data_IF_652192260089
#
_entry.id   IF_652192260089
#
_cell.length_a   1.000
_cell.length_b   1.000
_cell.length_c   1.000
_cell.angle_alpha   90.00
_cell.angle_beta   90.00
_cell.angle_gamma   90.00
#
_symmetry.space_group_name_H-M   'P 1'
#
loop_
_entity.id
_entity.type
_entity.pdbx_description
1 polymer ?
#
# COMPACT_ATOMS: atom_id res chain seq x y z
N UNK A 1 8.19 6.07 -28.39
CA UNK A 1 8.62 7.39 -27.54
C UNK A 1 10.23 8.08 -27.80
N UNK A 2 10.66 9.13 -28.30
CA UNK A 2 12.15 9.41 -28.28
C UNK A 2 13.18 9.66 -26.89
N UNK A 3 14.13 8.57 -27.03
CA UNK A 3 15.36 8.84 -26.16
C UNK A 3 15.40 9.96 -25.24
N UNK A 4 14.66 10.72 -25.84
CA UNK A 4 15.57 12.52 -24.88
C UNK A 4 14.42 12.32 -23.68
N UNK A 5 13.04 11.96 -24.27
CA UNK A 5 12.15 12.26 -23.04
C UNK A 5 12.37 11.22 -21.77
N UNK A 6 12.75 10.29 -22.16
CA UNK A 6 12.91 8.91 -21.23
C UNK A 6 14.17 9.68 -19.87
N UNK A 7 14.97 10.28 -21.14
CA UNK A 7 16.16 10.81 -19.78
C UNK A 7 15.47 12.13 -18.69
N UNK A 8 14.86 13.35 -19.28
CA UNK A 8 14.32 14.32 -18.90
C UNK A 8 13.00 13.84 -17.75
N UNK A 9 12.19 12.57 -18.13
CA UNK A 9 11.51 11.98 -16.97
C UNK A 9 11.97 11.57 -15.96
N UNK A 10 12.78 10.47 -16.00
CA UNK A 10 13.93 10.09 -15.13
C UNK A 10 15.17 11.05 -14.31
N UNK A 11 15.52 11.89 -14.72
CA UNK A 11 16.31 13.37 -14.13
C UNK A 11 15.43 14.19 -13.01
N UNK A 12 13.68 13.99 -13.59
CA UNK A 12 12.70 14.46 -12.57
C UNK A 12 12.57 13.76 -11.27
N UNK A 13 12.64 12.59 -11.49
CA UNK A 13 12.25 11.55 -10.27
C UNK A 13 13.44 11.25 -9.79
N UNK A 14 14.83 11.39 -9.81
CA UNK A 14 15.89 11.72 -9.31
C UNK A 14 15.48 13.04 -8.63
N UNK A 15 15.47 13.83 -8.97
CA UNK A 15 15.36 15.39 -8.32
C UNK A 15 14.05 15.47 -7.33
N UNK A 16 13.36 14.56 -7.64
CA UNK A 16 11.72 14.54 -6.61
C UNK A 16 12.71 13.87 -5.18
N UNK A 17 13.45 12.71 -5.05
CA UNK A 17 14.30 12.17 -4.48
C UNK A 17 14.81 12.66 -3.37
N UNK A 18 15.75 13.93 -4.03
CA UNK A 18 16.29 14.65 -3.20
C UNK A 18 15.70 15.75 -2.43
N UNK A 19 14.17 16.33 -2.73
CA UNK A 19 13.54 17.45 -1.75
C UNK A 19 13.06 16.11 -0.60
N UNK A 20 13.28 14.91 -0.82
CA UNK A 20 12.44 14.25 0.47
C UNK A 20 13.15 13.86 1.73
N UNK A 21 14.58 14.10 1.67
CA UNK A 21 15.24 13.87 2.58
C UNK A 21 14.85 14.92 4.43
N UNK A 22 14.45 15.77 3.95
CA UNK A 22 13.79 17.00 4.90
C UNK A 22 12.52 16.27 5.30
N UNK A 23 12.11 15.45 4.63
CA UNK A 23 10.46 15.01 4.95
C UNK A 23 10.30 13.61 5.30
N UNK A 24 11.14 13.03 6.30
CA UNK A 24 10.77 12.30 7.41
C UNK A 24 10.11 13.25 8.51
N UNK A 25 9.64 14.17 8.11
CA UNK A 25 9.02 14.62 9.24
C UNK A 25 7.67 14.14 9.93
N UNK A 26 8.05 13.45 11.14
CA UNK A 26 7.35 12.60 11.96
C UNK A 26 6.19 12.07 11.18
N UNK A 27 6.45 10.70 11.63
CA UNK A 27 5.08 9.51 11.56
C UNK A 27 3.60 10.11 11.98
N UNK A 28 2.84 9.86 10.92
CA UNK A 28 1.73 10.89 10.96
C UNK A 28 1.08 10.20 12.29
N UNK A 29 0.91 8.57 12.21
CA UNK A 29 0.77 7.36 13.31
C UNK A 29 1.18 8.51 14.65
N UNK A 30 1.93 9.24 15.05
CA UNK A 30 2.72 9.67 16.56
C UNK A 30 1.79 10.75 16.82
N UNK A 31 0.47 11.20 15.41
CA UNK A 31 0.03 12.29 16.29
C UNK A 31 -1.34 11.62 17.16
N UNK A 32 -1.49 10.12 17.28
CA UNK A 32 -2.20 9.40 18.22
C UNK A 32 -1.66 9.36 19.39
N UNK A 33 -2.47 10.75 20.38
CA UNK A 33 -1.29 10.19 21.64
C UNK A 33 -2.34 9.35 22.68
N UNK A 34 -1.67 8.14 22.47
CA UNK A 34 -2.14 6.74 23.36
C UNK A 34 -0.92 6.11 23.79
N UNK A 35 -1.20 6.09 25.18
CA UNK A 35 -0.19 4.68 25.66
C UNK A 35 -0.28 3.13 25.89
N UNK A 36 -1.66 2.99 25.50
CA UNK A 36 -2.39 1.93 25.16
C UNK A 36 -1.02 0.78 24.91
N UNK A 37 -1.04 -0.33 25.68
CA UNK A 37 0.29 -1.24 25.09
C UNK A 37 0.32 -1.70 23.47
N UNK A 38 -1.71 -1.77 23.06
CA UNK A 38 -1.85 -2.02 21.73
C UNK A 38 -1.71 -1.19 20.73
N UNK A 39 -1.90 0.09 21.15
CA UNK A 39 -1.19 0.79 20.45
C UNK A 39 -0.04 1.42 20.14
N UNK A 40 0.82 0.89 21.01
CA UNK A 40 2.27 1.00 21.28
C UNK A 40 2.91 0.13 20.13
N UNK A 41 2.43 -1.15 20.44
CA UNK A 41 2.79 -2.64 19.01
C UNK A 41 2.41 -2.37 17.63
N UNK A 42 0.95 -1.87 17.59
CA UNK A 42 0.79 -1.41 15.87
C UNK A 42 1.50 -0.48 15.42
N UNK A 43 2.14 1.00 16.41
CA UNK A 43 2.67 1.64 15.52
C UNK A 43 3.66 0.77 15.15
N UNK A 44 4.79 0.17 16.16
CA UNK A 44 5.94 -0.36 15.98
C UNK A 44 5.75 -1.23 14.75
N UNK A 45 4.64 -2.06 14.68
CA UNK A 45 4.29 -3.29 13.49
C UNK A 45 4.69 -2.22 12.13
N UNK A 46 4.21 -0.75 12.44
CA UNK A 46 3.75 -0.11 10.70
C UNK A 46 4.91 0.27 10.40
N UNK A 47 5.92 0.63 11.91
CA UNK A 47 6.94 1.86 11.31
C UNK A 47 8.42 0.66 10.76
N UNK A 48 7.94 -0.37 11.32
CA UNK A 48 8.99 -1.35 10.90
C UNK A 48 8.98 -1.91 9.50
N UNK A 49 7.02 -2.36 8.99
CA UNK A 49 7.10 -2.85 7.87
C UNK A 49 7.15 -1.62 6.75
N UNK A 50 6.57 -0.57 7.21
CA UNK A 50 6.99 0.37 5.96
C UNK A 50 8.85 1.05 5.78
N UNK A 51 9.45 0.92 7.31
CA UNK A 51 10.92 0.86 6.87
C UNK A 51 11.07 -0.44 5.28
N UNK A 52 10.68 -1.80 5.71
CA UNK A 52 10.80 -2.63 4.51
C UNK A 52 10.48 -2.05 2.90
N UNK A 53 9.13 -1.69 3.12
CA UNK A 53 8.26 -1.25 2.21
C UNK A 53 9.42 -0.19 1.26
N UNK A 54 9.92 0.32 1.46
CA UNK A 54 10.76 2.04 1.32
C UNK A 54 12.20 1.22 0.91
N UNK A 55 12.85 0.39 1.52
CA UNK A 55 13.90 -0.59 1.07
C UNK A 55 13.63 -1.45 -0.16
N UNK A 56 12.41 -1.54 -0.31
CA UNK A 56 11.72 -3.02 -1.24
C UNK A 56 11.99 -1.94 -2.54
N UNK A 57 11.23 -0.80 -2.31
CA UNK A 57 10.97 -0.20 -3.74
C UNK A 57 12.42 0.60 -4.05
N UNK A 58 13.42 0.70 -3.35
CA UNK A 58 14.57 1.29 -3.66
C UNK A 58 15.52 -0.23 -4.05
N UNK A 59 15.27 -1.36 -4.11
CA UNK A 59 15.59 -2.68 -4.80
C UNK A 59 14.94 -2.75 -6.01
N UNK A 60 13.93 -2.58 -6.03
CA UNK A 60 12.96 -2.41 -7.53
C UNK A 60 13.37 -1.54 -8.09
N UNK A 61 13.86 -0.43 -7.93
CA UNK A 61 14.56 1.09 -8.69
C UNK A 61 16.26 0.54 -9.44
N UNK A 62 16.84 -0.12 -8.19
CA UNK A 62 18.07 -0.71 -8.19
C UNK A 62 18.11 -1.65 -9.58
N UNK A 63 17.02 -2.59 -9.70
CA UNK A 63 16.99 -3.40 -10.81
C UNK A 63 16.95 -2.96 -11.78
N UNK A 64 16.24 -2.39 -12.35
CA UNK A 64 16.08 -0.98 -13.74
C UNK A 64 16.95 -0.86 -13.91
N UNK A 65 18.33 0.27 -12.88
CA UNK A 65 19.16 1.09 -13.59
C UNK A 65 20.59 -0.35 -13.41
N UNK A 66 20.62 -1.27 -12.67
CA UNK A 66 21.16 -2.05 -13.24
C UNK A 66 21.54 -2.47 -14.52
N UNK A 67 19.99 -2.66 -15.48
CA UNK A 67 20.47 -2.84 -16.69
C UNK A 67 20.38 -1.76 -17.57
N UNK A 68 20.19 -0.45 -17.55
CA UNK A 68 19.67 0.42 -18.52
C UNK A 68 20.66 1.75 -18.45
N UNK A 69 21.42 1.65 -16.90
CA UNK A 69 21.86 3.09 -16.32
C UNK A 69 23.44 3.00 -16.36
N UNK A 70 24.34 4.47 -16.73
CA UNK A 70 25.48 4.87 -16.16
C UNK A 70 25.90 4.50 -15.11
N UNK A 71 26.67 4.18 -14.86
CA UNK A 71 27.82 4.25 -14.02
C UNK A 71 27.28 5.23 -12.84
N UNK A 72 27.42 6.54 -13.34
CA UNK A 72 27.44 7.80 -12.40
C UNK A 72 25.99 8.39 -12.20
N UNK A 73 24.91 7.48 -12.34
CA UNK A 73 23.44 7.58 -12.02
C UNK A 73 23.69 6.38 -11.12
N UNK A 74 24.22 5.17 -11.32
CA UNK A 74 23.65 4.05 -10.44
C UNK A 74 24.26 4.41 -9.03
N UNK A 75 25.45 5.29 -9.26
CA UNK A 75 26.08 5.78 -7.94
C UNK A 75 25.54 6.63 -6.91
N UNK A 76 24.94 7.82 -8.22
CA UNK A 76 24.21 8.96 -7.61
C UNK A 76 23.04 8.16 -7.04
N UNK A 77 22.25 7.50 -7.81
CA UNK A 77 21.20 6.54 -6.97
C UNK A 77 21.25 6.39 -5.67
N UNK A 78 22.56 5.23 -5.11
CA UNK A 78 23.26 4.90 -3.95
C UNK A 78 23.27 5.52 -3.39
N UNK A 79 23.78 7.13 -3.56
CA UNK A 79 24.00 7.69 -2.64
C UNK A 79 22.59 8.61 -1.91
N UNK A 80 21.95 8.31 -2.33
CA UNK A 80 20.44 9.05 -2.72
C UNK A 80 19.74 7.71 -1.37
N UNK A 81 19.43 6.59 -1.88
CA UNK A 81 19.24 5.29 -0.97
C UNK A 81 20.22 5.31 0.61
N UNK A 82 21.59 5.01 0.50
CA UNK A 82 22.12 5.48 1.35
C UNK A 82 21.65 6.60 2.59
N UNK A 83 21.45 7.62 1.77
CA UNK A 83 21.14 8.71 2.84
C UNK A 83 19.86 8.75 3.59
N UNK A 84 19.01 7.46 2.74
CA UNK A 84 17.62 7.76 3.19
C UNK A 84 17.55 6.30 4.29
N UNK A 85 18.72 5.40 4.02
CA UNK A 85 18.48 4.57 5.06
C UNK A 85 18.87 4.91 6.19
N UNK A 86 20.32 6.15 6.24
CA UNK A 86 20.99 6.75 7.13
C UNK A 86 19.82 7.51 8.18
N UNK A 87 18.79 8.26 7.37
CA UNK A 87 17.40 8.86 7.94
C UNK A 87 16.56 7.81 8.84
N UNK A 88 16.51 6.91 8.07
CA UNK A 88 15.76 6.13 8.82
C UNK A 88 15.99 5.25 10.59
N UNK A 89 17.16 5.23 10.31
CA UNK A 89 17.99 4.97 12.19
C UNK A 89 17.38 5.99 13.01
N UNK A 90 16.63 7.21 12.88
CA UNK A 90 16.02 8.46 13.91
C UNK A 90 15.25 7.49 14.59
N UNK A 91 13.99 6.30 13.50
CA UNK A 91 12.69 5.91 13.62
C UNK A 91 12.82 5.18 14.89
N UNK A 92 11.98 5.56 16.18
CA UNK A 92 12.10 4.94 17.60
C UNK A 92 11.23 4.00 17.58
N UNK A 93 11.43 2.50 18.07
CA UNK A 93 10.53 2.08 18.48
C UNK A 93 10.42 1.75 20.14
N UNK A 94 9.35 0.95 20.51
CA UNK A 94 9.37 1.00 22.12
C UNK A 94 9.36 -0.38 22.53
N UNK A 95 9.84 -1.30 21.36
CA UNK A 95 10.30 -2.89 21.17
C UNK A 95 12.09 -2.70 21.18
N UNK A 96 12.71 -2.97 22.37
CA UNK A 96 13.58 -2.87 22.01
C UNK A 96 14.55 -3.87 20.96
N UNK A 97 14.12 -5.37 21.48
CA UNK A 97 14.35 -6.12 20.20
C UNK A 97 14.21 -6.32 18.68
N UNK A 98 12.75 -4.92 18.90
CA UNK A 98 12.53 -4.77 17.27
C UNK A 98 13.80 -3.97 16.68
N UNK A 99 14.15 -2.83 17.79
CA UNK A 99 15.09 -1.72 17.37
C UNK A 99 16.10 -2.33 16.92
N UNK A 100 17.21 -3.64 17.98
CA UNK A 100 18.28 -4.29 17.32
C UNK A 100 18.18 -4.50 15.88
N UNK A 101 16.97 -5.59 15.55
CA UNK A 101 16.33 -6.13 14.24
C UNK A 101 16.68 -5.20 13.32
N UNK A 102 15.83 -3.87 13.35
CA UNK A 102 15.68 -3.24 12.14
C UNK A 102 17.19 -2.16 11.89
N UNK A 103 18.08 -1.69 13.16
CA UNK A 103 19.06 -1.52 13.65
C UNK A 103 20.53 -2.44 12.53
N UNK A 104 20.29 -3.44 12.62
CA UNK A 104 21.25 -4.63 11.98
C UNK A 104 20.88 -4.35 10.36
N UNK A 105 19.55 -4.55 9.91
CA UNK A 105 18.67 -4.39 9.09
C UNK A 105 19.65 -3.79 7.80
N UNK A 106 19.01 -2.44 8.59
CA UNK A 106 19.72 -0.95 7.82
C UNK A 106 21.45 -0.75 7.58
N UNK A 107 21.55 -1.33 8.94
CA UNK A 107 23.20 -1.02 8.86
C UNK A 107 23.66 -2.05 7.00
N UNK A 108 23.31 -3.50 7.38
CA UNK A 108 23.42 -4.41 6.60
C UNK A 108 23.00 -3.78 4.97
N UNK A 109 21.88 -3.22 4.70
CA UNK A 109 21.91 -2.46 3.79
C UNK A 109 22.50 -1.43 3.16
N UNK A 110 22.92 -0.31 3.84
CA UNK A 110 23.82 0.44 3.85
C UNK A 110 25.17 0.30 3.50
N UNK A 111 25.57 -0.99 4.35
CA UNK A 111 26.78 -1.66 3.78
C UNK A 111 26.81 -2.23 2.09
N UNK A 112 25.94 -2.95 1.81
CA UNK A 112 25.73 -3.69 0.70
C UNK A 112 25.44 -2.66 -0.54
N UNK A 113 24.82 -1.55 -0.24
CA UNK A 113 24.93 -0.16 -1.28
C UNK A 113 26.09 0.41 -1.50
N UNK A 114 27.35 0.45 -0.41
CA UNK A 114 28.22 1.35 -0.24
C UNK A 114 29.38 0.25 -1.05
N UNK A 115 29.30 -0.79 -0.72
CA UNK A 115 30.17 -2.14 -1.52
C UNK A 115 29.37 -2.03 -2.86
N UNK A 116 28.56 -2.16 -3.78
CA UNK A 116 27.66 -2.31 -4.73
C UNK A 116 28.12 -0.92 -5.50
N UNK A 117 27.97 0.37 -4.71
CA UNK A 117 28.58 1.98 -5.26
C UNK A 117 30.02 1.57 -5.98
N UNK A 118 30.82 0.90 -4.73
CA UNK A 118 32.64 1.14 -4.83
C UNK A 118 33.35 0.26 -5.72
N UNK A 119 32.31 -1.21 -6.02
CA UNK A 119 32.86 -2.40 -6.67
C UNK A 119 31.97 -2.75 -7.82
N UNK A 120 31.08 -1.99 -7.77
CA UNK A 120 29.94 -3.11 -8.59
C UNK A 120 28.91 -4.01 -8.16
N UNK A 121 28.06 -4.19 -8.32
CA UNK A 121 27.01 -5.17 -8.84
C UNK A 121 27.72 -6.82 -8.67
N UNK A 122 28.26 -6.66 -10.18
CA UNK A 122 28.78 -8.21 -10.83
C UNK A 122 30.19 -8.58 -9.75
N UNK A 123 30.42 -7.90 -8.67
CA UNK A 123 32.07 -8.03 -8.10
C UNK A 123 31.71 -8.85 -6.85
N UNK A 124 32.85 -10.09 -7.01
CA UNK A 124 32.83 -11.19 -5.74
C UNK A 124 32.64 -10.48 -4.32
N UNK A 125 33.03 -9.23 -4.07
CA UNK A 125 32.90 -8.36 -2.77
C UNK A 125 31.72 -8.39 -2.39
N UNK A 126 30.42 -7.48 -3.30
CA UNK A 126 29.42 -7.72 -3.55
C UNK A 126 28.57 -8.73 -3.36
N UNK A 127 28.92 -10.01 -4.23
CA UNK A 127 28.23 -11.17 -3.72
C UNK A 127 28.24 -11.46 -2.70
N UNK A 128 29.45 -11.37 -1.89
CA UNK A 128 29.64 -12.16 -1.09
C UNK A 128 29.26 -11.25 0.30
N UNK A 129 29.15 -10.34 0.02
CA UNK A 129 27.89 -9.44 0.98
C UNK A 129 26.85 -9.39 1.15
N UNK A 130 26.24 -9.78 -0.35
CA UNK A 130 24.76 -9.69 -0.34
C UNK A 130 23.89 -10.70 -0.33
N UNK A 131 25.04 -12.07 0.13
CA UNK A 131 24.39 -13.55 1.00
C UNK A 131 24.04 -12.74 2.50
N UNK A 132 25.27 -12.43 2.77
CA UNK A 132 25.03 -11.85 4.20
C UNK A 132 23.80 -11.24 4.64
N UNK A 133 23.96 -10.10 3.82
CA UNK A 133 22.29 -9.11 3.59
C UNK A 133 21.28 -9.86 3.81
N UNK A 134 20.90 -10.67 2.69
CA UNK A 134 19.66 -11.87 2.89
C UNK A 134 19.48 -12.31 3.58
N UNK A 135 20.84 -12.96 4.68
CA UNK A 135 20.49 -13.42 5.91
C UNK A 135 19.64 -12.55 7.09
N UNK A 136 20.46 -11.44 7.34
CA UNK A 136 20.20 -10.10 8.10
C UNK A 136 18.97 -9.82 7.85
N UNK A 137 18.27 -9.60 6.59
CA UNK A 137 16.61 -9.51 5.97
C UNK A 137 16.22 -10.72 6.42
N UNK A 138 16.79 -11.73 6.18
CA UNK A 138 15.87 -12.98 6.65
C UNK A 138 15.03 -13.66 8.11
N UNK A 139 16.26 -13.15 9.07
CA UNK A 139 15.90 -12.64 10.44
C UNK A 139 15.17 -11.78 10.77
N UNK A 140 15.42 -10.41 10.47
CA UNK A 140 14.50 -9.60 10.58
C UNK A 140 12.91 -9.59 10.11
N UNK A 141 12.60 -10.14 9.18
CA UNK A 141 11.43 -10.74 8.12
C UNK A 141 10.63 -11.88 9.17
N UNK A 142 11.60 -13.09 9.58
CA UNK A 142 11.08 -13.83 10.58
C UNK A 142 10.96 -13.11 12.07
N UNK A 143 11.37 -12.41 12.45
CA UNK A 143 11.14 -11.27 13.48
C UNK A 143 10.01 -10.97 13.51
N UNK A 144 9.79 -9.77 12.72
CA UNK A 144 8.12 -9.26 12.48
C UNK A 144 7.16 -10.14 11.82
N UNK A 145 7.41 -10.97 11.42
CA UNK A 145 6.14 -12.04 11.19
C UNK A 145 5.67 -12.83 12.17
N UNK A 146 6.65 -13.24 13.15
CA UNK A 146 6.35 -14.07 14.31
C UNK A 146 6.02 -13.09 15.20
N UNK A 147 6.31 -11.94 15.70
CA UNK A 147 6.24 -11.07 16.71
C UNK A 147 4.75 -10.67 16.53
N UNK A 148 4.46 -10.35 15.16
CA UNK A 148 3.36 -9.23 14.78
C UNK A 148 2.34 -10.07 13.89
N UNK A 149 2.24 -11.38 14.15
CA UNK A 149 1.38 -11.75 13.72
C UNK A 149 0.11 -11.61 13.61
N UNK A 150 -1.16 -11.90 12.84
CA UNK A 150 -2.45 -11.31 13.68
C UNK A 150 -3.16 -12.07 14.31
N UNK A 151 -2.80 -13.42 14.74
CA UNK A 151 -3.27 -14.28 16.13
C UNK A 151 -2.28 -13.81 17.42
N UNK A 152 -1.19 -13.15 17.46
CA UNK A 152 -0.79 -12.39 18.13
C UNK A 152 -2.20 -11.40 18.75
N UNK A 153 -2.77 -10.44 18.00
CA UNK A 153 -3.64 -9.43 17.95
C UNK A 153 -5.06 -9.53 18.31
N UNK A 154 -5.72 -11.13 17.57
CA UNK A 154 -6.67 -11.04 17.48
C UNK A 154 -7.15 -12.43 17.46
N UNK A 155 -8.42 -12.92 17.89
CA UNK A 155 -8.65 -14.12 17.92
C UNK A 155 -9.89 -14.84 17.29
N UNK A 156 -10.30 -14.19 16.73
CA UNK A 156 -10.93 -14.15 15.11
C UNK A 156 -11.00 -14.89 14.38
N UNK A 157 -11.91 -16.01 13.84
CA UNK A 157 -11.57 -16.87 13.41
C UNK A 157 -11.84 -16.55 11.34
N UNK A 158 -11.08 -16.93 10.20
CA UNK A 158 -11.35 -16.73 9.32
C UNK A 158 -12.89 -16.83 8.83
N UNK A 159 -14.02 -17.49 9.67
CA UNK A 159 -15.05 -17.62 9.13
C UNK A 159 -15.97 -16.33 9.94
N UNK A 160 -15.41 -15.92 10.89
CA UNK A 160 -15.82 -15.00 11.81
C UNK A 160 -15.98 -13.44 10.91
N UNK A 161 -14.35 -13.44 11.19
CA UNK A 161 -13.95 -12.98 9.41
C UNK A 161 -15.01 -12.42 8.19
N UNK A 162 -15.51 -13.45 7.45
CA UNK A 162 -16.03 -13.31 6.59
C UNK A 162 -17.46 -12.70 6.82
N UNK A 163 -17.85 -13.57 8.00
CA UNK A 163 -19.37 -13.03 8.49
C UNK A 163 -19.69 -11.29 8.67
N UNK A 164 -18.47 -11.39 9.74
CA UNK A 164 -18.47 -9.75 10.06
C UNK A 164 -18.34 -8.79 8.65
N UNK A 165 -17.47 -9.15 8.35
CA UNK A 165 -17.60 -8.84 6.58
C UNK A 165 -18.53 -8.66 5.47
N UNK A 166 -19.23 -9.65 5.89
CA UNK A 166 -20.96 -9.45 4.91
C UNK A 166 -21.71 -7.70 4.50
N UNK A 167 -21.47 -7.57 3.31
CA UNK A 167 -22.36 -5.91 3.37
C UNK A 167 -23.62 -6.49 3.34
N UNK A 168 -23.92 -7.22 3.38
CA UNK A 168 -25.70 -7.19 3.93
C UNK A 168 -26.04 -7.13 4.96
N UNK A 169 -24.91 -7.04 6.32
CA UNK A 169 -25.40 -6.68 7.54
C UNK A 169 -25.46 -5.17 7.73
N UNK A 170 -25.27 -4.49 7.12
CA UNK A 170 -24.82 -3.50 7.16
C UNK A 170 -26.07 -2.23 6.23
N UNK A 171 -26.51 -3.06 5.29
CA UNK A 171 -27.23 -2.17 3.94
C UNK A 171 -28.83 -2.54 4.90
N UNK A 172 -29.39 -1.46 4.89
CA UNK A 172 -30.59 -1.42 5.87
C UNK A 172 -31.41 -0.84 4.73
N UNK A 173 -31.58 -0.30 3.84
CA UNK A 173 -32.34 0.61 2.15
C UNK A 173 -33.08 -0.41 1.67
N UNK A 174 -34.21 -0.95 1.82
CA UNK A 174 -34.96 -1.47 0.89
C UNK A 174 -34.81 -1.85 -0.42
N UNK A 175 -34.72 -0.21 -0.86
CA UNK A 175 -34.40 0.18 -2.28
C UNK A 175 -32.84 -0.63 -2.51
N UNK A 176 -32.04 -0.84 -2.14
CA UNK A 176 -30.79 -1.49 -2.35
C UNK A 176 -31.30 -2.94 -3.38
N UNK A 177 -32.30 -3.44 -2.82
CA UNK A 177 -32.81 -4.91 -3.36
C UNK A 177 -33.39 -4.30 -4.97
N UNK A 178 -34.17 -3.34 -4.67
CA UNK A 178 -34.43 -2.28 -6.38
C UNK A 178 -33.21 -2.64 -7.01
N UNK A 179 -31.92 -1.88 -6.46
CA UNK A 179 -30.80 -1.65 -7.54
C UNK A 179 -30.44 -3.00 -7.33
N UNK A 180 -30.33 -3.72 -6.78
CA UNK A 180 -30.06 -4.97 -7.44
C UNK A 180 -30.74 -6.03 -8.28
N UNK A 181 -31.58 -6.03 -8.57
CA UNK A 181 -32.70 -5.75 -9.66
C UNK A 181 -32.57 -5.55 -10.87
N UNK A 182 -32.35 -4.17 -10.91
CA UNK A 182 -32.17 -2.81 -12.09
C UNK A 182 -31.38 -3.24 -12.69
N UNK A 183 -29.46 -3.61 -11.35
CA UNK A 183 -28.15 -3.85 -12.22
C UNK A 183 -28.47 -4.53 -13.44
N UNK A 184 -28.99 -5.80 -13.29
CA UNK A 184 -29.56 -7.18 -14.64
C UNK A 184 -29.50 -6.42 -15.39
N UNK A 185 -30.91 -5.43 -15.40
CA UNK A 185 -31.70 -5.32 -16.76
C UNK A 185 -31.12 -4.00 -17.16
N UNK A 186 -30.74 -2.83 -16.19
CA UNK A 186 -30.55 -1.42 -16.92
C UNK A 186 -30.05 -0.88 -15.74
N UNK A 187 -28.32 -0.94 -16.34
CA UNK A 187 -27.06 -0.91 -15.18
C UNK A 187 -26.91 0.87 -14.90
N UNK A 188 -27.35 1.09 -16.08
CA UNK A 188 -27.26 3.16 -16.07
C UNK A 188 -27.95 3.47 -15.00
N UNK A 189 -29.70 3.07 -14.85
CA UNK A 189 -30.81 3.33 -14.02
C UNK A 189 -30.24 3.26 -12.48
N UNK A 190 -29.67 1.67 -12.86
CA UNK A 190 -28.88 1.00 -11.30
C UNK A 190 -28.26 2.18 -10.94
N UNK A 191 -27.37 2.55 -11.60
CA UNK A 191 -26.25 3.17 -10.68
C UNK A 191 -26.89 4.56 -10.39
N UNK A 192 -27.46 5.29 -10.93
CA UNK A 192 -28.28 6.40 -10.48
C UNK A 192 -29.02 6.19 -8.98
N UNK A 193 -29.67 5.09 -8.81
CA UNK A 193 -30.19 4.46 -7.90
C UNK A 193 -29.62 4.81 -6.79
N UNK A 194 -28.16 3.85 -6.88
CA UNK A 194 -27.15 3.57 -6.08
C UNK A 194 -26.81 4.72 -5.76
N UNK A 195 -26.55 5.65 -6.43
CA UNK A 195 -25.98 7.38 -6.12
C UNK A 195 -26.73 7.88 -4.98
N UNK A 196 -27.95 7.99 -5.19
CA UNK A 196 -29.12 8.74 -4.54
C UNK A 196 -29.04 8.11 -3.50
N UNK A 197 -29.11 6.64 -3.00
CA UNK A 197 -29.14 5.79 -1.60
C UNK A 197 -27.98 6.60 -1.12
N UNK A 198 -26.61 6.63 -2.18
CA UNK A 198 -25.42 7.24 -1.34
C UNK A 198 -25.65 8.63 -0.63
N UNK A 199 -26.16 9.23 -1.22
CA UNK A 199 -26.58 10.73 -0.33
C UNK A 199 -27.77 10.60 0.86
N UNK A 200 -28.49 9.37 0.48
CA UNK A 200 -29.29 9.53 1.76
C UNK A 200 -28.76 8.73 3.10
N UNK A 201 -27.64 7.96 3.17
CA UNK A 201 -26.66 7.32 3.90
C UNK A 201 -26.71 8.21 5.14
N UNK A 202 -26.84 7.72 5.93
CA UNK A 202 -26.00 8.56 7.44
C UNK A 202 -24.73 7.53 8.05
N UNK A 203 -24.83 6.15 7.70
CA UNK A 203 -24.45 5.10 8.46
C UNK A 203 -22.85 5.41 7.37
N UNK A 204 -21.78 5.48 7.95
CA UNK A 204 -20.76 5.48 7.22
C UNK A 204 -20.22 4.06 6.43
N UNK A 205 -20.39 2.59 7.25
CA UNK A 205 -20.04 1.49 6.71
C UNK A 205 -21.17 1.22 5.58
N UNK A 206 -22.63 1.62 5.29
CA UNK A 206 -23.41 1.52 4.62
C UNK A 206 -23.21 2.77 3.55
N UNK A 207 -22.43 3.71 3.46
CA UNK A 207 -22.33 4.67 2.27
C UNK A 207 -20.97 3.71 2.13
N UNK A 208 -19.90 3.32 2.29
CA UNK A 208 -18.31 2.73 1.34
C UNK A 208 -19.23 1.39 1.18
N UNK A 209 -20.03 0.77 1.50
CA UNK A 209 -20.55 -0.21 0.68
C UNK A 209 -21.02 0.26 -0.45
N UNK A 210 -21.92 0.77 -0.38
CA UNK A 210 -22.38 1.67 -1.74
C UNK A 210 -21.63 2.54 -2.73
N UNK A 211 -20.74 3.40 -1.81
CA UNK A 211 -19.52 3.74 -3.31
C UNK A 211 -18.53 2.60 -3.58
N UNK A 212 -18.48 1.55 -3.02
CA UNK A 212 -17.34 0.50 -3.36
C UNK A 212 -18.03 -0.14 -4.51
N UNK A 213 -19.17 -0.41 -4.66
CA UNK A 213 -20.04 -1.26 -5.15
C UNK A 213 -20.01 -0.35 -6.79
N UNK A 214 -20.58 1.00 -6.25
CA UNK A 214 -20.39 2.11 -7.85
C UNK A 214 -19.47 2.18 -8.54
N UNK A 215 -18.05 1.96 -8.03
CA UNK A 215 -17.13 2.41 -7.86
C UNK A 215 -16.52 0.80 -8.90
N UNK A 216 -17.07 -0.41 -8.05
CA UNK A 216 -16.79 -1.70 -9.07
C UNK A 216 -17.65 -1.66 -10.33
N UNK A 217 -18.90 -1.17 -10.22
CA UNK A 217 -19.52 -1.30 -11.66
C UNK A 217 -18.97 -0.36 -12.78
N UNK A 218 -18.35 0.69 -12.00
CA UNK A 218 -17.67 1.60 -12.77
C UNK A 218 -16.40 0.54 -13.61
N UNK A 219 -15.58 0.17 -12.88
CA UNK A 219 -14.20 -0.61 -13.49
C UNK A 219 -14.58 -1.64 -14.72
N UNK A 220 -15.90 -2.25 -14.18
CA UNK A 220 -16.29 -3.48 -15.15
C UNK A 220 -17.32 -3.39 -16.34
N UNK A 221 -17.59 -2.19 -16.11
CA UNK A 221 -18.49 -2.28 -17.30
C UNK A 221 -17.89 -0.34 -17.83
N UNK A 222 -16.48 -0.38 -17.54
CA UNK A 222 -15.58 1.26 -18.09
C UNK A 222 -16.50 1.20 -20.35
N UNK A 223 -15.97 -0.06 -20.73
CA UNK A 223 -16.16 -0.25 -22.21
C UNK A 223 -17.59 0.21 -22.50
N UNK A 224 -18.68 0.43 -21.20
CA UNK A 224 -20.07 1.10 -21.67
C UNK A 224 -20.76 1.76 -21.24
N UNK A 225 -20.03 2.74 -20.24
CA UNK A 225 -20.77 3.73 -19.45
C UNK A 225 -20.37 4.60 -19.98
N UNK A 226 -19.07 5.09 -19.66
CA UNK A 226 -18.43 6.44 -20.19
C UNK A 226 -17.04 6.65 -20.41
N UNK A 227 -16.45 7.53 -21.46
CA UNK A 227 -15.19 7.65 -21.43
C UNK A 227 -14.14 7.86 -20.48
N UNK A 228 -14.77 8.32 -19.16
CA UNK A 228 -14.19 8.80 -17.66
C UNK A 228 -14.64 7.50 -16.51
N UNK A 229 -15.23 6.37 -16.92
CA UNK A 229 -14.94 5.29 -16.01
C UNK A 229 -14.36 4.88 -14.95
N UNK A 230 -13.06 4.83 -15.15
CA UNK A 230 -12.36 4.40 -14.56
C UNK A 230 -11.76 5.55 -13.89
N UNK A 231 -11.65 6.97 -13.77
CA UNK A 231 -11.83 8.04 -13.29
C UNK A 231 -12.99 8.53 -12.23
N UNK A 232 -13.81 8.20 -12.42
CA UNK A 232 -14.86 8.11 -11.61
C UNK A 232 -15.21 6.84 -10.99
N UNK A 233 -14.56 5.49 -11.03
CA UNK A 233 -14.12 4.92 -9.86
C UNK A 233 -13.19 5.54 -8.46
N UNK A 234 -12.10 5.88 -9.12
CA UNK A 234 -10.88 6.20 -8.75
C UNK A 234 -11.91 7.38 -7.49
N UNK A 235 -11.91 7.98 -8.22
CA UNK A 235 -12.98 9.26 -7.63
C UNK A 235 -13.99 8.88 -6.37
N UNK A 236 -14.64 7.83 -6.36
CA UNK A 236 -15.47 7.13 -5.73
C UNK A 236 -14.92 5.99 -4.62
N UNK A 237 -13.99 5.54 -5.29
CA UNK A 237 -13.45 5.28 -3.76
C UNK A 237 -12.43 6.28 -2.85
N UNK A 238 -11.71 6.31 -3.44
CA UNK A 238 -11.13 8.04 -2.89
C UNK A 238 -12.34 8.77 -1.93
N UNK A 239 -13.05 8.76 -2.10
CA UNK A 239 -14.29 9.47 -1.92
C UNK A 239 -14.54 8.87 0.04
N UNK A 240 -14.19 7.66 -0.06
CA UNK A 240 -14.29 6.84 1.38
C UNK A 240 -13.20 7.24 2.08
N UNK A 241 -12.22 7.43 1.49
CA UNK A 241 -10.72 7.76 2.27
C UNK A 241 -10.78 9.03 3.05
N UNK A 242 -11.28 9.39 1.83
CA UNK A 242 -10.93 11.20 2.59
C UNK A 242 -11.87 11.88 3.45
N UNK A 243 -12.95 10.70 3.64
CA UNK A 243 -13.73 11.33 4.90
C UNK A 243 -13.21 11.14 6.44
N UNK A 244 -12.16 10.17 6.55
CA UNK A 244 -11.09 10.25 7.70
C UNK A 244 -12.27 9.25 9.44
N UNK A 245 -13.22 8.59 8.39
CA UNK A 245 -14.08 8.19 9.22
C UNK A 245 -13.56 6.51 9.23
N UNK A 246 -13.66 5.85 10.73
CA UNK A 246 -13.45 4.61 10.69
C UNK A 246 -14.67 3.53 9.67
N UNK A 247 -14.55 2.76 9.00
CA UNK A 247 -15.43 1.69 8.16
C UNK A 247 -14.50 0.70 7.84
N UNK A 248 -14.93 -0.87 8.36
CA UNK A 248 -14.00 -2.25 7.82
C UNK A 248 -14.01 -2.55 6.60
N UNK A 249 -14.24 -1.29 5.56
CA UNK A 249 -14.08 -1.58 4.39
C UNK A 249 -13.01 -0.45 3.90
N UNK A 250 -12.14 0.18 4.82
CA UNK A 250 -11.34 1.34 3.95
C UNK A 250 -10.23 0.50 3.24
N UNK A 251 -9.54 -0.57 3.76
CA UNK A 251 -8.86 -1.23 3.30
C UNK A 251 -8.69 -1.65 2.03
N UNK A 252 -10.29 -2.49 1.87
CA UNK A 252 -10.88 -2.78 0.57
C UNK A 252 -10.82 -1.52 -0.40
N UNK A 253 -11.80 0.00 -0.08
CA UNK A 253 -11.33 0.97 -0.67
C UNK A 253 -9.86 1.25 -0.99
N UNK A 254 -8.91 1.60 -0.41
CA UNK A 254 -7.44 1.60 -0.16
C UNK A 254 -7.20 1.00 -1.23
N UNK A 255 -7.10 -0.70 -1.30
CA UNK A 255 -6.35 -1.72 -2.26
C UNK A 255 -7.34 -0.97 -3.92
N UNK A 256 -8.65 -1.14 -3.63
CA UNK A 256 -9.07 -0.94 -5.31
C UNK A 256 -8.74 0.40 -5.41
N UNK A 257 -8.87 1.21 -4.59
CA UNK A 257 -8.04 2.68 -5.10
C UNK A 257 -6.66 2.64 -5.77
N UNK A 258 -5.81 1.80 -5.42
CA UNK A 258 -4.27 2.15 -6.16
C UNK A 258 -4.25 1.09 -7.07
N UNK A 259 -5.21 -0.26 -7.10
CA UNK A 259 -5.16 -0.88 -8.38
C UNK A 259 -5.70 -0.55 -9.44
N UNK A 260 -6.78 0.80 -9.72
CA UNK A 260 -7.40 1.21 -10.42
C UNK A 260 -6.38 2.26 -10.86
N UNK A 261 -5.91 2.62 -9.71
CA UNK A 261 -4.68 4.05 -10.38
C UNK A 261 -3.97 3.36 -11.05
N UNK A 262 -2.94 2.33 -10.46
CA UNK A 262 -1.96 1.94 -11.03
C UNK A 262 -2.41 0.93 -13.08
N UNK A 263 -3.52 0.35 -12.91
CA UNK A 263 -3.70 -0.02 -13.86
C UNK A 263 -4.16 1.12 -15.33
N UNK A 264 -5.01 2.15 -14.73
CA UNK A 264 -5.43 3.11 -15.57
C UNK A 264 -4.81 4.66 -15.90
N UNK A 265 -4.48 4.59 -14.89
CA UNK A 265 -3.61 6.19 -14.85
C UNK A 265 -2.14 5.84 -14.96
N UNK A 266 -1.17 5.12 -14.32
CA UNK A 266 0.04 4.76 -13.98
C UNK A 266 0.64 3.93 -15.28
N UNK A 267 -0.01 3.12 -15.50
CA UNK A 267 0.11 1.92 -16.42
C UNK A 267 0.61 0.97 -15.76
N UNK A 268 0.78 -0.70 -16.54
CA UNK A 268 0.84 -2.29 -16.11
C UNK A 268 2.44 -2.77 -16.77
N UNK A 269 2.54 -1.86 -17.64
CA UNK A 269 4.70 -2.37 -17.87
C UNK A 269 5.23 -2.31 -17.27
N UNK A 270 6.54 -3.33 -16.66
CA UNK A 270 7.20 -3.27 -16.09
C UNK A 270 8.27 -2.00 -16.09
N UNK A 271 8.22 -0.86 -17.09
CA UNK A 271 8.38 0.38 -17.20
C UNK A 271 7.96 1.72 -17.19
N UNK A 272 6.47 1.24 -16.68
CA UNK A 272 5.56 2.35 -16.20
C UNK A 272 5.88 3.19 -14.60
N UNK A 273 5.66 4.18 -14.63
CA UNK A 273 5.42 4.81 -13.71
C UNK A 273 4.72 4.14 -12.10
N UNK A 274 5.69 3.95 -11.33
CA UNK A 274 4.57 3.06 -10.06
C UNK A 274 4.77 4.15 -8.71
N UNK A 275 4.18 5.03 -8.69
CA UNK A 275 4.11 6.24 -7.25
C UNK A 275 3.56 5.02 -6.08
N UNK A 276 4.46 4.13 -5.80
CA UNK A 276 4.50 3.66 -4.45
C UNK A 276 4.67 4.67 -3.12
N UNK A 277 5.11 5.39 -3.05
CA UNK A 277 4.89 6.83 -2.22
C UNK A 277 3.50 7.77 -2.30
N UNK A 278 2.70 7.66 -3.85
CA UNK A 278 1.51 8.19 -3.40
C UNK A 278 0.42 7.15 -2.95
N UNK A 279 0.62 6.07 -2.92
CA UNK A 279 0.03 4.88 -2.32
C UNK A 279 0.13 4.91 -1.01
N UNK A 280 1.29 4.78 -0.39
CA UNK A 280 1.74 4.77 1.15
C UNK A 280 1.25 5.75 1.78
N UNK A 281 1.72 7.17 1.03
CA UNK A 281 0.96 8.36 1.77
C UNK A 281 -0.54 8.07 2.17
N UNK A 282 -1.89 7.59 1.20
CA UNK A 282 -2.67 7.10 1.57
C UNK A 282 -3.12 6.38 2.62
N UNK A 283 -2.34 5.20 2.69
CA UNK A 283 -2.27 4.20 3.60
C UNK A 283 -2.06 4.58 4.95
N UNK A 284 -0.92 5.22 4.88
CA UNK A 284 -0.43 6.33 6.38
C UNK A 284 -1.99 6.45 7.07
N UNK A 285 -2.69 7.46 6.04
CA UNK A 285 -3.66 8.19 6.58
C UNK A 285 -4.83 7.45 6.95
N UNK A 286 -4.87 6.12 5.86
CA UNK A 286 -5.94 5.01 6.64
C UNK A 286 -5.83 4.55 7.85
N UNK A 287 -4.46 4.18 7.96
CA UNK A 287 -3.37 3.37 9.08
C UNK A 287 -3.91 4.47 10.62
N UNK A 288 -3.83 5.81 10.19
CA UNK A 288 -4.35 6.64 11.25
C UNK A 288 -5.68 6.53 11.55
N UNK A 289 -6.78 6.84 10.57
CA UNK A 289 -8.06 6.72 10.68
C UNK A 289 -8.47 5.99 11.61
N UNK A 290 -7.79 4.40 11.40
CA UNK A 290 -8.27 2.60 11.93
C UNK A 290 -7.56 2.78 13.47
N UNK A 291 -6.37 3.54 13.28
CA UNK A 291 -5.44 3.67 14.87
C UNK A 291 -6.21 4.66 15.78
N UNK A 292 -6.78 6.00 15.29
CA UNK A 292 -7.27 6.90 16.20
C UNK A 292 -8.42 6.41 16.19
N UNK A 293 -9.64 4.92 15.50
CA UNK A 293 -10.62 4.61 16.19
C UNK A 293 -10.31 3.71 17.42
N UNK A 294 -9.18 2.53 17.07
CA UNK A 294 -9.09 2.15 18.04
C UNK A 294 -8.33 2.21 19.63
N UNK A 295 -7.96 3.58 19.59
CA UNK A 295 -8.14 4.24 20.86
C UNK A 295 -9.25 4.15 22.12
N UNK A 296 -10.22 3.93 21.69
CA UNK A 296 -11.48 4.17 22.05
C UNK A 296 -12.34 2.77 21.87
N UNK A 297 -11.42 2.12 20.95
CA UNK A 297 -12.14 0.74 20.49
C UNK A 297 -10.71 -0.63 20.96
N UNK A 298 -10.55 -0.78 21.85
CA UNK A 298 -9.20 -1.62 21.61
C UNK A 298 -9.44 -2.86 21.98
N UNK A 299 -10.45 -3.46 21.43
CA UNK A 299 -11.03 -4.78 21.74
C UNK A 299 -12.11 -5.07 19.70
N UNK A 300 -11.90 -3.79 19.45
CA UNK A 300 -12.26 -4.12 18.17
C UNK A 300 -11.62 -5.38 16.66
N UNK A 301 -11.71 -6.36 17.30
CA UNK A 301 -10.82 -7.30 16.65
C UNK A 301 -10.76 -7.18 14.62
N UNK A 302 -11.86 -6.58 14.35
CA UNK A 302 -11.93 -6.73 12.56
C UNK A 302 -10.94 -5.14 12.64
N UNK A 303 -11.31 -4.24 13.36
CA UNK A 303 -10.41 -3.33 13.44
C UNK A 303 -8.80 -3.05 13.40
N UNK A 304 -8.44 -4.05 14.27
CA UNK A 304 -7.16 -4.68 14.75
C UNK A 304 -6.61 -5.17 13.39
N UNK A 305 -7.45 -6.29 12.83
CA UNK A 305 -6.74 -6.96 11.89
C UNK A 305 -7.30 -5.76 10.44
N UNK A 306 -7.76 -5.02 10.60
CA UNK A 306 -7.59 -4.09 9.25
C UNK A 306 -6.28 -3.05 9.21
N UNK A 307 -5.79 -2.79 10.83
CA UNK A 307 -4.64 -1.84 10.97
C UNK A 307 -3.29 -3.05 10.29
N UNK A 308 -3.73 -4.15 11.21
CA UNK A 308 -2.23 -5.00 10.21
C UNK A 308 -1.83 -5.44 8.54
N UNK A 309 -3.73 -5.30 8.29
CA UNK A 309 -3.60 -5.10 6.56
C UNK A 309 -2.79 -4.36 6.21
N UNK A 310 -3.46 -3.08 6.26
CA UNK A 310 -2.35 -1.46 6.11
C UNK A 310 -0.92 -1.64 6.27
N UNK A 311 -0.83 -2.42 7.26
CA UNK A 311 0.83 -2.11 8.14
C UNK A 311 1.67 -3.18 7.01
N UNK A 312 1.21 -4.16 6.61
CA UNK A 312 2.22 -5.27 6.53
C UNK A 312 1.34 -5.55 4.48
N UNK A 313 0.84 -4.82 4.23
CA UNK A 313 0.62 -5.15 2.84
C UNK A 313 1.91 -4.88 2.26
N UNK A 314 1.81 -5.20 0.76
CA UNK A 314 3.04 -5.08 0.12
C UNK A 314 2.85 -3.67 -0.64
N UNK A 315 4.36 -3.26 -1.07
CA UNK A 315 4.23 -2.05 -1.95
C UNK A 315 4.03 -2.70 -3.87
N UNK A 316 3.48 -2.02 -4.67
CA UNK A 316 3.71 -2.13 -5.65
C UNK A 316 5.09 -3.01 -6.48
N UNK A 317 5.09 -3.94 -6.91
CA UNK A 317 6.37 -4.84 -7.15
C UNK A 317 6.32 -4.28 -8.74
N UNK A 318 7.60 -3.98 -9.35
CA UNK A 318 8.21 -3.89 -10.58
C UNK A 318 8.24 -5.01 -11.72
N UNK A 319 9.07 -6.15 -10.61
CA UNK A 319 9.62 -7.53 -10.85
C UNK A 319 9.24 -8.38 -9.68
N UNK A 320 7.80 -8.98 -9.84
CA UNK A 320 7.15 -10.13 -8.88
C UNK A 320 6.99 -11.32 -10.14
N UNK A 321 6.05 -11.87 -9.30
CA UNK A 321 5.79 -13.00 -9.57
C UNK A 321 5.89 -13.05 -11.62
N UNK A 322 4.30 -12.24 -11.89
CA UNK A 322 4.12 -12.11 -13.26
C UNK A 322 4.99 -11.73 -14.24
N UNK A 323 5.31 -12.06 -15.16
CA UNK A 323 6.27 -12.01 -15.89
C UNK A 323 5.99 -10.75 -16.92
N UNK A 324 4.92 -10.85 -17.49
CA UNK A 324 4.36 -10.06 -18.62
C UNK A 324 4.12 -8.24 -18.45
N UNK A 325 4.15 -7.81 -17.03
CA UNK A 325 3.89 -6.95 -16.36
C UNK A 325 4.16 -6.69 -14.99
N UNK A 326 3.90 -5.32 -14.45
CA UNK A 326 4.26 -5.43 -12.68
C UNK A 326 2.73 -5.76 -12.07
N UNK A 327 2.94 -6.35 -11.07
CA UNK A 327 2.41 -7.39 -10.23
C UNK A 327 0.84 -6.35 -9.92
N UNK A 328 0.76 -5.57 -10.17
CA UNK A 328 -0.32 -4.79 -10.20
C UNK A 328 -1.51 -5.45 -10.91
N UNK A 329 -1.24 -5.81 -12.23
CA UNK A 329 -2.13 -7.05 -12.52
C UNK A 329 -2.72 -8.11 -12.74
N UNK A 330 -1.45 -8.54 -11.55
CA UNK A 330 -2.50 -10.08 -11.11
C UNK A 330 -3.59 -9.33 -10.03
N UNK A 331 -3.00 -8.28 -9.22
CA UNK A 331 -4.34 -8.58 -8.10
C UNK A 331 -4.84 -7.53 -8.90
N UNK A 332 -5.13 -7.12 -9.82
CA UNK A 332 -6.35 -6.23 -10.34
C UNK A 332 -7.53 -7.22 -10.90
N UNK A 333 -6.93 -8.15 -12.01
CA UNK A 333 -7.76 -9.13 -12.29
C UNK A 333 -8.16 -10.11 -11.40
N UNK A 334 -7.69 -10.27 -10.50
CA UNK A 334 -7.85 -11.23 -8.96
C UNK A 334 -9.05 -10.76 -8.15
N UNK A 335 -8.95 -9.18 -8.58
CA UNK A 335 -10.41 -8.26 -8.13
C UNK A 335 -11.77 -7.91 -8.44
N UNK A 336 -11.82 -7.82 -9.83
CA UNK A 336 -12.28 -7.47 -10.72
C UNK A 336 -12.98 -8.27 -11.51
N UNK A 337 -11.99 -9.01 -12.42
CA UNK A 337 -12.46 -10.57 -13.07
C UNK A 337 -13.66 -11.70 -12.35
N UNK A 338 -14.61 -11.76 -13.15
CA UNK A 338 -15.51 -12.78 -12.88
C UNK A 338 -14.90 -14.17 -12.74
N UNK A 339 -14.94 -14.55 -11.57
CA UNK A 339 -14.51 -15.91 -11.33
C UNK A 339 -15.25 -17.15 -12.51
N UNK A 340 -14.73 -17.53 -13.24
CA UNK A 340 -15.25 -18.36 -14.51
C UNK A 340 -15.48 -19.84 -13.59
#
# INVERSE_FOLDING_TARGET
MKQGQLKTLLLTVTFSFWFFSAAYSQDLLDAVKSNSKLVIELKDAYKAFHINNIISDQKEMINVFISDGSDSETKSLLDGYIKICDSLKIVQFKNDTLNSYVSKYLVSTIKSYKIAQSKGFSSSEFKKDFEKYKETKGEYMNYLYSTYSTNHFVSMTEEMYWQTNDKNTYIKSMDYTKYRSLKTTNLKEALILLDNLTKQTTNFQEYSIYQIELADQYVKHSDSLADNSNETAIGKYKSILDQKKYSIYLFEAWLKWRLVNQQHIYGISKTSDIPNNLYDKMREVVALTILDYLVKNDKDEMAINEFLLMATHPIVMRFGDYPYGNQNTVEYHQTFDEKK
#
